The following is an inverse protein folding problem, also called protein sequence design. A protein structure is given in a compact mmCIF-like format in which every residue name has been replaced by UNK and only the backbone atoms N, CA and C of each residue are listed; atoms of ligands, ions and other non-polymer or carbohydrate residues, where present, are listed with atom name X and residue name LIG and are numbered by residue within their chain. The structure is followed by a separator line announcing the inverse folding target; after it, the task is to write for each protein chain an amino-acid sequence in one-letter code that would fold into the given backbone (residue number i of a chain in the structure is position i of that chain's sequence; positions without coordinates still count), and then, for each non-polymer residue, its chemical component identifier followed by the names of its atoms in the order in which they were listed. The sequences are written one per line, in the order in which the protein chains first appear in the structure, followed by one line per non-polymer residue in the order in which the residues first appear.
data_IF_599463081234
#
_entry.id   IF_599463081234
#
_cell.length_a   1.000
_cell.length_b   1.000
_cell.length_c   1.000
_cell.angle_alpha   90.00
_cell.angle_beta   90.00
_cell.angle_gamma   90.00
#
_symmetry.space_group_name_H-M   'P 1'
#
loop_
_entity.id
_entity.type
_entity.pdbx_description
1 polymer ?
#
# COMPACT_ATOMS: atom_id res chain seq x y z
N UNK A 1 -24.30 -3.86 13.32
CA UNK A 1 -24.03 -4.16 11.63
C UNK A 1 -22.62 -4.07 11.61
N UNK A 2 -21.57 -3.12 11.65
CA UNK A 2 -20.60 -3.45 11.15
C UNK A 2 -19.43 -5.23 12.13
N UNK A 3 -19.78 -4.40 13.19
CA UNK A 3 -19.23 -5.77 14.05
C UNK A 3 -19.41 -7.25 13.76
N UNK A 4 -20.75 -7.02 13.93
CA UNK A 4 -21.54 -8.69 13.36
C UNK A 4 -20.52 -8.63 11.93
N UNK A 5 -20.54 -8.03 10.60
CA UNK A 5 -19.47 -8.31 9.48
C UNK A 5 -18.12 -8.48 10.27
N UNK A 6 -17.54 -7.71 10.91
CA UNK A 6 -16.37 -8.44 11.32
C UNK A 6 -16.05 -9.57 12.50
N UNK A 7 -16.72 -9.72 12.76
CA UNK A 7 -16.94 -11.24 13.21
C UNK A 7 -17.45 -12.75 12.42
N UNK A 8 -17.34 -11.96 11.48
CA UNK A 8 -18.25 -13.22 9.85
C UNK A 8 -16.52 -13.55 9.46
N UNK A 9 -16.03 -11.96 8.98
CA UNK A 9 -14.97 -11.99 7.84
C UNK A 9 -13.62 -12.41 9.08
N UNK A 10 -13.74 -12.26 10.25
CA UNK A 10 -12.79 -12.89 11.57
C UNK A 10 -12.67 -14.42 11.44
N UNK A 11 -13.96 -15.05 11.81
CA UNK A 11 -13.92 -16.06 11.74
C UNK A 11 -14.15 -16.93 10.38
N UNK A 12 -14.07 -16.52 9.59
CA UNK A 12 -13.74 -17.05 7.93
C UNK A 12 -12.36 -17.06 7.78
N UNK A 13 -11.47 -15.64 8.26
CA UNK A 13 -9.98 -15.92 7.37
C UNK A 13 -9.21 -16.70 8.81
N UNK A 14 -9.78 -16.90 9.94
CA UNK A 14 -9.42 -17.75 10.83
C UNK A 14 -9.47 -19.12 10.78
N UNK A 15 -10.65 -19.87 10.16
CA UNK A 15 -10.65 -20.88 9.70
C UNK A 15 -9.93 -21.27 8.28
N UNK A 16 -9.62 -20.75 7.32
CA UNK A 16 -9.04 -20.77 6.35
C UNK A 16 -7.65 -21.02 6.69
N UNK A 17 -6.74 -20.60 7.59
CA UNK A 17 -5.92 -20.64 7.90
C UNK A 17 -5.50 -21.82 8.83
N UNK A 18 -6.34 -22.31 9.61
CA UNK A 18 -6.59 -23.25 10.25
C UNK A 18 -6.69 -24.88 10.03
N UNK A 19 -7.67 -24.37 9.11
CA UNK A 19 -8.24 -26.04 8.50
C UNK A 19 -7.65 -26.03 7.02
N UNK A 20 -7.49 -24.98 6.39
CA UNK A 20 -7.12 -24.84 4.79
C UNK A 20 -8.37 -24.86 3.84
N UNK A 21 -8.77 -25.99 3.14
CA UNK A 21 -10.18 -26.07 2.23
C UNK A 21 -10.94 -27.35 3.18
N UNK A 22 -11.91 -26.57 3.55
CA UNK A 22 -12.95 -27.47 4.37
C UNK A 22 -14.86 -27.24 3.67
N UNK A 23 -15.74 -27.86 3.88
CA UNK A 23 -16.91 -27.66 3.68
C UNK A 23 -16.96 -26.62 4.16
N UNK A 24 -16.99 -26.41 5.78
CA UNK A 24 -17.27 -25.32 6.27
C UNK A 24 -17.12 -24.07 5.70
N UNK A 25 -15.87 -23.95 5.08
CA UNK A 25 -15.94 -22.40 4.14
C UNK A 25 -16.72 -22.53 3.16
N UNK A 26 -17.07 -22.93 2.47
CA UNK A 26 -18.36 -23.12 1.34
C UNK A 26 -19.46 -22.83 1.90
N UNK A 27 -19.98 -23.04 3.08
CA UNK A 27 -21.28 -22.21 3.06
C UNK A 27 -21.28 -21.00 4.28
N UNK A 28 -19.87 -20.76 4.47
CA UNK A 28 -19.49 -19.23 5.24
C UNK A 28 -18.83 -18.37 4.12
N UNK A 29 -18.33 -18.60 3.24
CA UNK A 29 -18.08 -17.83 2.01
C UNK A 29 -18.69 -16.57 1.80
N UNK A 30 -20.23 -16.60 0.94
CA UNK A 30 -21.16 -16.07 0.74
C UNK A 30 -21.43 -15.13 1.84
N UNK A 31 -21.26 -15.70 3.20
CA UNK A 31 -21.76 -14.77 4.37
C UNK A 31 -20.08 -13.82 4.70
N UNK A 32 -19.30 -14.47 4.35
CA UNK A 32 -17.73 -13.23 4.33
C UNK A 32 -18.12 -12.14 3.02
N UNK A 33 -18.29 -13.04 2.24
CA UNK A 33 -18.42 -11.61 1.12
C UNK A 33 -19.32 -10.70 1.25
N UNK A 34 -20.44 -11.15 2.09
CA UNK A 34 -21.13 -10.28 2.42
C UNK A 34 -20.12 -8.70 3.51
N UNK A 35 -19.70 -9.54 4.20
CA UNK A 35 -19.03 -8.94 5.16
C UNK A 35 -17.99 -7.86 5.29
N UNK A 36 -17.31 -8.39 3.71
CA UNK A 36 -16.24 -7.89 3.29
C UNK A 36 -16.98 -6.07 2.76
N UNK A 37 -18.11 -6.38 2.08
CA UNK A 37 -19.13 -5.31 1.45
C UNK A 37 -19.21 -4.33 2.46
N UNK A 38 -20.01 -4.72 3.72
CA UNK A 38 -20.39 -3.87 4.97
C UNK A 38 -19.12 -3.09 5.06
N UNK A 39 -17.67 -3.80 5.68
CA UNK A 39 -16.64 -3.73 6.13
C UNK A 39 -15.62 -2.68 4.95
N UNK A 40 -15.76 -3.09 4.22
CA UNK A 40 -15.28 -1.62 2.96
C UNK A 40 -16.14 -0.37 2.77
N UNK A 41 -17.31 -0.73 2.68
CA UNK A 41 -18.23 0.79 3.01
C UNK A 41 -18.32 1.50 4.09
N UNK A 42 -17.82 1.13 5.27
CA UNK A 42 -17.75 1.87 6.69
C UNK A 42 -15.75 2.26 6.58
N UNK A 43 -15.25 1.38 6.04
CA UNK A 43 -13.29 1.50 5.92
C UNK A 43 -13.66 2.90 4.59
N UNK A 44 -14.53 3.32 3.65
CA UNK A 44 -14.54 4.24 2.81
C UNK A 44 -15.27 5.30 3.49
N UNK A 45 -15.89 5.51 4.29
CA UNK A 45 -16.67 6.51 5.21
C UNK A 45 -15.43 6.82 5.86
N UNK A 46 -15.36 6.27 7.01
CA UNK A 46 -14.27 6.52 8.04
C UNK A 46 -13.11 6.99 7.45
N UNK A 47 -12.82 6.62 6.31
CA UNK A 47 -11.56 7.23 5.06
C UNK A 47 -11.75 8.67 5.07
N UNK A 48 -13.53 8.97 4.11
CA UNK A 48 -13.42 10.18 3.86
C UNK A 48 -13.24 11.26 5.18
N UNK A 49 -13.80 10.59 6.45
CA UNK A 49 -14.25 11.58 7.51
C UNK A 49 -12.65 12.01 8.16
N UNK A 50 -11.59 11.09 8.16
CA UNK A 50 -10.69 11.27 8.31
C UNK A 50 -10.66 10.42 9.50
N UNK A 51 -11.11 9.62 10.23
CA UNK A 51 -11.19 8.72 11.43
C UNK A 51 -10.17 7.13 10.85
N UNK A 52 -8.88 7.70 10.54
CA UNK A 52 -7.77 6.66 10.13
C UNK A 52 -7.41 5.40 11.37
N UNK A 53 -7.63 5.74 12.63
CA UNK A 53 -7.55 4.94 13.77
C UNK A 53 -8.67 3.33 13.28
N UNK A 54 -9.73 4.14 13.14
CA UNK A 54 -10.78 3.23 12.79
C UNK A 54 -10.92 2.53 11.57
N UNK A 55 -10.47 3.04 10.47
CA UNK A 55 -10.14 3.03 8.90
C UNK A 55 -9.01 1.74 8.91
N UNK A 56 -8.09 1.71 9.37
CA UNK A 56 -6.76 1.18 9.05
C UNK A 56 -7.02 -0.78 9.68
N UNK A 57 -7.82 -1.09 10.81
CA UNK A 57 -8.04 -1.90 11.13
C UNK A 57 -8.74 -2.85 10.67
N UNK A 58 -9.76 -2.19 9.74
CA UNK A 58 -11.18 -2.83 8.79
C UNK A 58 -10.09 -3.14 7.45
N UNK A 59 -9.21 -1.71 6.99
CA UNK A 59 -8.83 -2.25 5.60
C UNK A 59 -7.93 -3.66 6.06
N UNK A 60 -7.17 -3.90 6.42
CA UNK A 60 -6.04 -4.94 7.07
C UNK A 60 -7.00 -5.56 6.94
N UNK A 61 -8.40 -6.21 7.77
CA UNK A 61 -8.91 -7.44 7.70
C UNK A 61 -9.04 -7.95 6.50
N UNK A 62 -10.05 -6.68 5.99
CA UNK A 62 -10.29 -6.87 4.07
C UNK A 62 -9.70 -7.86 3.55
N UNK A 63 -8.17 -7.03 3.67
CA UNK A 63 -6.49 -7.53 2.80
C UNK A 63 -6.51 -8.80 3.35
N UNK A 64 -6.34 -9.20 4.65
CA UNK A 64 -5.98 -10.44 4.95
C UNK A 64 -6.96 -11.66 4.90
N UNK A 65 -8.68 -10.84 4.15
CA UNK A 65 -9.67 -12.49 3.77
C UNK A 65 -9.18 -12.10 1.83
N UNK A 66 -9.04 -10.91 1.57
CA UNK A 66 -9.01 -11.16 -0.05
C UNK A 66 -7.51 -11.80 -0.51
N UNK A 67 -6.31 -12.15 0.24
CA UNK A 67 -4.69 -12.60 0.29
C UNK A 67 -5.30 -13.88 0.79
N UNK A 68 -6.06 -14.58 1.49
CA UNK A 68 -6.31 -15.81 1.41
C UNK A 68 -7.27 -16.56 0.34
N UNK A 69 -7.81 -15.52 -0.56
CA UNK A 69 -8.66 -16.04 -1.48
C UNK A 69 -7.90 -15.34 -2.72
N UNK A 70 -6.38 -15.47 -2.97
CA UNK A 70 -5.83 -15.62 -3.74
C UNK A 70 -6.27 -14.39 -4.56
N UNK A 71 -6.78 -13.50 -4.42
CA UNK A 71 -6.87 -11.74 -4.65
C UNK A 71 -6.04 -10.83 -4.19
N UNK A 72 -4.47 -10.90 -5.05
CA UNK A 72 -3.32 -10.35 -4.05
C UNK A 72 -3.69 -8.91 -4.66
N UNK A 73 -3.91 -8.92 -6.36
CA UNK A 73 -4.18 -7.43 -6.43
C UNK A 73 -4.84 -6.29 -5.90
N UNK A 74 -6.15 -6.85 -5.18
CA UNK A 74 -6.98 -6.43 -4.73
C UNK A 74 -6.72 -6.09 -3.12
N UNK A 75 -6.22 -7.20 -2.59
CA UNK A 75 -5.35 -7.24 -1.30
C UNK A 75 -4.18 -6.27 -1.08
N UNK A 76 -3.63 -6.19 -2.15
CA UNK A 76 -2.10 -5.19 -2.08
C UNK A 76 -2.73 -3.27 -2.43
N UNK A 77 -3.74 -3.42 -3.18
CA UNK A 77 -4.56 -2.26 -2.94
C UNK A 77 -5.21 -1.81 -1.61
N UNK A 78 -5.32 -2.26 -0.86
CA UNK A 78 -6.23 -2.18 0.87
C UNK A 78 -4.72 -2.35 1.58
N UNK A 79 -4.01 -2.81 1.57
CA UNK A 79 -2.91 -2.78 2.51
C UNK A 79 -2.21 -1.38 1.78
N UNK A 80 -2.18 -0.97 0.38
CA UNK A 80 -1.60 0.36 0.47
C UNK A 80 -2.40 1.42 1.17
N UNK A 81 -3.69 1.41 1.22
CA UNK A 81 -4.44 2.22 1.88
C UNK A 81 -4.71 2.43 3.55
N UNK A 82 -4.44 0.77 4.31
CA UNK A 82 -4.28 0.65 5.10
C UNK A 82 -2.65 1.57 5.87
N UNK A 83 -1.90 1.33 4.79
CA UNK A 83 -0.28 2.11 5.23
C UNK A 83 -0.21 3.36 5.62
N UNK A 84 -1.53 3.84 4.51
CA UNK A 84 -1.80 5.18 4.20
C UNK A 84 -2.24 6.09 5.56
N UNK A 85 -3.17 5.43 5.75
CA UNK A 85 -3.99 5.38 7.31
C UNK A 85 -3.07 5.42 8.26
N UNK A 86 -2.24 4.25 8.62
CA UNK A 86 -0.82 4.14 9.63
C UNK A 86 -0.32 5.44 9.21
N UNK A 87 0.23 6.08 8.23
CA UNK A 87 1.08 6.91 7.59
C UNK A 87 0.40 8.36 8.36
N UNK A 88 -0.33 8.60 8.00
CA UNK A 88 -1.58 9.37 8.86
C UNK A 88 -1.52 10.17 10.39
N UNK A 89 -1.71 8.81 11.03
CA UNK A 89 -1.68 8.82 12.89
C UNK A 89 0.01 8.60 12.93
N UNK A 90 0.59 8.81 12.06
CA UNK A 90 2.58 8.82 12.19
C UNK A 90 2.89 7.30 12.84
N UNK A 91 2.20 6.27 12.68
CA UNK A 91 2.58 4.82 12.91
C UNK A 91 3.80 4.50 11.78
N UNK A 92 4.34 5.21 11.54
CA UNK A 92 5.39 5.06 10.41
C UNK A 92 6.28 3.45 9.69
N UNK A 93 6.31 2.83 11.17
CA UNK A 93 6.37 1.91 11.16
C UNK A 93 5.93 0.37 10.46
N UNK A 94 4.56 0.52 10.88
CA UNK A 94 3.09 -0.28 11.01
C UNK A 94 2.79 0.46 9.55
N UNK A 95 3.19 1.21 9.04
CA UNK A 95 2.78 1.98 7.61
C UNK A 95 3.47 1.33 6.79
N UNK A 96 4.94 1.38 6.77
CA UNK A 96 6.43 0.74 5.82
C UNK A 96 6.08 -0.64 6.04
N UNK A 97 5.71 -1.57 6.97
CA UNK A 97 5.15 -3.11 6.63
C UNK A 97 4.11 -2.93 6.18
N UNK A 98 2.95 -2.02 5.97
CA UNK A 98 1.77 -2.48 5.28
C UNK A 98 1.89 -2.02 3.68
N UNK A 99 2.58 -0.70 2.85
CA UNK A 99 3.50 -0.39 1.91
C UNK A 99 4.26 -1.69 1.41
N UNK A 100 5.09 -2.68 2.36
CA UNK A 100 5.70 -3.54 1.87
C UNK A 100 4.98 -5.13 1.69
N UNK A 101 4.09 -5.16 2.29
CA UNK A 101 2.96 -6.35 2.62
C UNK A 101 2.38 -6.23 0.65
N UNK A 102 1.80 -4.46 0.47
CA UNK A 102 1.19 -4.46 -0.45
C UNK A 102 2.20 -4.49 -1.73
N UNK A 103 3.51 -4.42 -1.91
CA UNK A 103 4.10 -4.46 -2.75
C UNK A 103 4.60 -5.97 -3.16
N UNK A 104 4.67 -6.93 -2.29
CA UNK A 104 4.61 -8.28 -2.16
C UNK A 104 3.71 -8.85 -2.90
N UNK A 105 2.25 -8.13 -2.38
CA UNK A 105 1.18 -9.19 -2.99
C UNK A 105 0.86 -8.18 -4.28
N UNK A 106 0.94 -7.53 -4.71
CA UNK A 106 1.02 -6.94 -5.85
C UNK A 106 1.57 -7.58 -6.65
N UNK A 107 2.99 -8.00 -6.54
CA UNK A 107 4.14 -8.53 -7.61
C UNK A 107 3.66 -9.98 -8.13
N UNK A 108 2.71 -10.71 -7.20
CA UNK A 108 2.57 -11.81 -7.21
C UNK A 108 1.59 -12.46 -8.37
N UNK A 109 0.85 -11.55 -8.86
CA UNK A 109 -0.29 -11.09 -10.08
C UNK A 109 0.31 -10.44 -11.19
N UNK A 110 1.42 -10.98 -12.37
CA UNK A 110 1.50 -10.24 -13.34
C UNK A 110 0.28 -10.15 -14.27
N UNK A 111 -0.20 -8.44 -13.77
CA UNK A 111 -1.35 -7.78 -14.28
C UNK A 111 -0.83 -6.39 -14.58
N UNK A 112 -1.34 -5.67 -14.97
CA UNK A 112 -1.95 -3.90 -15.50
C UNK A 112 -1.50 -3.51 -14.17
N UNK A 113 -2.50 -3.77 -13.27
CA UNK A 113 -3.30 -3.21 -12.02
C UNK A 113 -2.24 -3.73 -11.10
N UNK A 114 -1.60 -4.93 -11.09
CA UNK A 114 -0.22 -5.36 -9.90
C UNK A 114 0.94 -4.41 -10.31
N UNK A 115 1.23 -4.38 -11.58
CA UNK A 115 2.39 -3.25 -11.35
C UNK A 115 2.72 -2.03 -11.21
N UNK A 116 1.24 -1.39 -11.81
CA UNK A 116 0.93 -0.26 -10.77
C UNK A 116 1.05 -0.19 -9.14
N UNK A 117 0.04 -1.04 -8.94
CA UNK A 117 0.33 -1.25 -7.19
C UNK A 117 1.47 -1.57 -6.48
N UNK A 118 2.35 -2.58 -7.18
CA UNK A 118 3.57 -2.50 -6.85
C UNK A 118 4.58 -1.49 -6.92
N UNK A 119 4.65 -0.42 -8.12
CA UNK A 119 5.08 0.53 -8.12
C UNK A 119 4.96 2.12 -7.16
N UNK A 120 3.32 2.19 -7.31
CA UNK A 120 2.95 2.70 -5.83
C UNK A 120 3.46 3.01 -4.14
N UNK A 121 3.43 1.40 -4.36
CA UNK A 121 3.95 0.93 -2.64
C UNK A 121 5.33 1.06 -2.27
N UNK A 122 5.74 0.49 -3.81
CA UNK A 122 7.19 1.01 -3.29
C UNK A 122 7.55 2.22 -3.07
N UNK A 123 7.03 3.08 -3.67
CA UNK A 123 7.35 4.51 -3.59
C UNK A 123 7.13 5.13 -2.18
N UNK A 124 5.56 4.54 -1.72
CA UNK A 124 5.04 4.71 -0.35
C UNK A 124 6.24 4.13 0.79
N UNK A 125 6.65 2.82 0.57
CA UNK A 125 7.15 2.22 1.58
C UNK A 125 8.92 3.46 1.54
N UNK A 126 9.16 3.51 0.33
CA UNK A 126 10.70 3.88 0.69
C UNK A 126 10.73 5.46 1.09
N UNK A 127 9.36 6.03 0.54
CA UNK A 127 9.35 7.29 1.60
C UNK A 127 8.91 7.80 2.55
N UNK A 128 8.30 6.54 3.70
CA UNK A 128 7.89 6.38 4.71
C UNK A 128 9.21 6.01 5.64
N UNK A 129 10.12 5.13 4.71
CA UNK A 129 11.42 4.81 5.11
C UNK A 129 12.68 5.90 5.19
N UNK A 130 12.17 6.78 4.27
CA UNK A 130 13.09 7.88 4.50
C UNK A 130 12.56 9.00 5.60
N UNK A 131 11.67 9.06 6.13
CA UNK A 131 10.86 9.56 7.28
C UNK A 131 11.24 9.15 8.60
N UNK A 132 10.93 7.58 8.68
CA UNK A 132 11.23 6.80 9.46
C UNK A 132 12.89 7.18 10.36
N UNK A 133 13.62 6.43 9.20
CA UNK A 133 14.97 6.40 9.57
C UNK A 133 16.33 7.01 8.59
N UNK A 134 15.20 8.01 7.30
CA UNK A 134 16.48 8.50 6.63
C UNK A 134 17.06 7.66 5.56
N UNK A 135 17.90 8.37 4.59
CA UNK A 135 18.63 7.66 3.73
C UNK A 135 18.97 6.49 3.49
N UNK A 136 19.86 5.51 4.86
CA UNK A 136 19.88 4.12 4.47
C UNK A 136 18.83 3.23 4.89
N UNK A 137 17.86 3.58 5.28
CA UNK A 137 16.58 2.75 5.16
C UNK A 137 15.83 2.92 3.54
N UNK A 138 15.55 4.35 3.28
CA UNK A 138 15.14 4.07 1.70
C UNK A 138 15.57 3.60 0.60
N UNK A 139 17.26 3.34 0.72
CA UNK A 139 18.23 2.75 0.31
C UNK A 139 18.00 1.04 -0.09
N UNK A 140 17.71 0.71 1.62
CA UNK A 140 17.95 -0.49 1.95
C UNK A 140 16.22 -1.29 1.12
N UNK A 141 15.07 -0.44 1.98
CA UNK A 141 13.35 -0.97 0.92
C UNK A 141 13.83 -1.05 -0.13
N UNK A 142 14.20 -0.06 -0.47
CA UNK A 142 14.14 -0.53 -2.45
C UNK A 142 15.09 -1.28 -2.94
N UNK A 143 16.37 -1.66 -2.60
CA UNK A 143 17.29 -3.23 -2.88
C UNK A 143 16.43 -4.06 -2.44
N UNK A 144 15.88 -4.16 -1.00
CA UNK A 144 15.09 -5.57 -0.80
C UNK A 144 13.83 -5.99 -1.71
N UNK A 145 12.74 -4.85 -2.05
CA UNK A 145 11.56 -4.94 -2.71
C UNK A 145 12.31 -5.68 -5.05
N UNK A 146 13.57 -4.43 -5.18
CA UNK A 146 14.25 -5.27 -6.26
C UNK A 146 14.82 -6.84 -5.90
N UNK A 147 15.52 -7.06 -5.53
CA UNK A 147 15.66 -8.75 -4.55
C UNK A 147 14.99 -9.50 -4.51
N UNK A 148 13.49 -9.47 -3.93
CA UNK A 148 12.40 -9.98 -3.94
C UNK A 148 11.53 -10.43 -5.39
N UNK A 149 11.94 -9.70 -6.59
CA UNK A 149 11.08 -10.04 -7.39
C UNK A 149 11.91 -10.59 -8.32
N UNK A 150 11.53 -11.72 -9.86
CA UNK A 150 12.66 -11.38 -10.86
C UNK A 150 12.69 -10.46 -11.80
N UNK A 151 13.69 -10.47 -12.61
CA UNK A 151 13.93 -9.43 -13.63
C UNK A 151 13.10 -8.64 -14.31
N UNK A 152 12.16 -9.66 -15.04
CA UNK A 152 11.27 -8.77 -15.69
C UNK A 152 10.47 -8.71 -14.94
N UNK A 153 9.88 -9.26 -14.06
CA UNK A 153 8.85 -8.44 -13.01
C UNK A 153 9.28 -6.72 -12.74
N UNK A 154 10.70 -6.95 -12.26
CA UNK A 154 11.35 -5.33 -11.92
C UNK A 154 11.31 -4.73 -12.78
N UNK A 155 11.50 -5.13 -14.33
CA UNK A 155 11.98 -4.61 -15.58
C UNK A 155 10.49 -3.91 -15.78
N UNK A 156 9.19 -4.08 -15.47
CA UNK A 156 8.24 -3.89 -15.85
C UNK A 156 7.74 -2.50 -14.17
N UNK A 157 7.71 -3.14 -13.87
CA UNK A 157 7.65 -1.94 -12.31
C UNK A 157 8.53 -0.65 -12.77
N UNK A 158 10.04 -0.55 -12.97
CA UNK A 158 10.80 0.53 -13.34
C UNK A 158 10.24 1.18 -14.89
N UNK A 159 9.12 0.86 -14.98
CA UNK A 159 8.97 1.85 -16.30
C UNK A 159 7.33 2.39 -16.15
N UNK A 160 6.86 2.42 -14.98
CA UNK A 160 5.94 3.40 -14.70
C UNK A 160 6.58 4.35 -14.05
N UNK A 161 5.49 5.54 -14.10
CA UNK A 161 5.63 6.77 -13.78
C UNK A 161 5.92 6.97 -12.21
N UNK A 162 5.40 6.22 -11.26
CA UNK A 162 5.40 6.08 -9.99
C UNK A 162 7.13 5.63 -9.70
N UNK A 163 7.54 5.04 -10.11
CA UNK A 163 9.30 4.43 -10.28
C UNK A 163 9.46 5.78 -10.89
N UNK A 164 9.60 5.97 -11.89
CA UNK A 164 10.44 7.10 -12.29
C UNK A 164 10.43 8.26 -11.27
N UNK A 165 8.93 8.41 -10.37
CA UNK A 165 9.67 9.64 -9.04
C UNK A 165 10.59 9.28 -8.43
N UNK A 166 10.19 7.64 -7.61
CA UNK A 166 11.21 7.22 -6.73
C UNK A 166 12.24 7.22 -7.06
N UNK A 167 12.67 6.90 -8.44
CA UNK A 167 14.65 7.01 -8.92
C UNK A 167 14.76 8.67 -8.69
N UNK A 168 13.97 9.68 -8.88
CA UNK A 168 14.29 10.97 -8.63
C UNK A 168 14.20 10.96 -7.29
N UNK A 169 13.71 10.79 -6.36
CA UNK A 169 13.63 10.55 -4.98
C UNK A 169 15.11 10.19 -4.59
N UNK A 170 15.63 8.86 -5.09
CA UNK A 170 16.32 8.54 -4.70
C UNK A 170 18.30 9.38 -5.42
N UNK A 171 18.06 9.99 -6.55
CA UNK A 171 18.89 11.28 -6.61
C UNK A 171 19.03 12.13 -5.77
N UNK A 172 17.79 12.54 -5.16
CA UNK A 172 17.77 13.31 -4.11
C UNK A 172 18.20 13.45 -2.56
N UNK A 173 18.29 12.14 -2.64
CA UNK A 173 19.22 11.74 -1.58
C UNK A 173 20.80 11.61 -1.83
N UNK A 174 21.49 12.10 -3.19
CA UNK A 174 22.49 12.07 -3.31
C UNK A 174 23.42 13.62 -4.05
N UNK A 175 24.49 13.67 -4.28
CA UNK A 175 24.85 14.95 -4.32
C UNK A 175 24.64 15.38 -5.71
N UNK A 176 23.73 15.06 -6.82
CA UNK A 176 23.15 16.36 -8.25
C UNK A 176 21.68 16.26 -8.36
N UNK A 177 21.42 17.09 -8.33
CA UNK A 177 19.63 17.16 -8.95
C UNK A 177 19.63 17.84 -10.49
N UNK A 178 18.67 16.77 -10.68
CA UNK A 178 17.78 17.41 -12.31
C UNK A 178 16.27 17.91 -11.48
N UNK A 179 15.96 19.16 -11.81
CA UNK A 179 14.81 19.62 -12.35
C UNK A 179 13.38 19.15 -12.70
N UNK A 180 12.18 19.33 -11.90
CA UNK A 180 10.71 19.32 -12.05
C UNK A 180 10.57 18.75 -13.11
N UNK A 181 10.52 17.60 -13.97
CA UNK A 181 9.93 16.74 -14.47
C UNK A 181 8.63 17.17 -14.52
N UNK A 182 7.38 17.43 -15.58
CA UNK A 182 6.02 17.47 -15.35
C UNK A 182 5.41 16.15 -15.36
N UNK A 183 6.29 15.02 -15.16
CA UNK A 183 5.70 13.91 -14.87
C UNK A 183 5.24 13.87 -13.26
N UNK A 184 6.17 14.20 -12.51
CA UNK A 184 6.08 14.39 -11.14
C UNK A 184 5.28 15.12 -10.35
N UNK A 185 4.38 16.22 -10.75
CA UNK A 185 3.51 16.65 -10.78
C UNK A 185 1.80 15.92 -11.24
N UNK A 186 2.45 15.50 -12.29
CA UNK A 186 1.10 14.42 -11.99
C UNK A 186 1.03 13.74 -11.18
N UNK A 187 2.23 13.00 -11.11
CA UNK A 187 1.97 11.85 -10.24
C UNK A 187 1.74 12.27 -8.36
N UNK A 188 2.16 13.65 -8.27
CA UNK A 188 1.86 14.33 -7.11
C UNK A 188 0.27 14.46 -6.90
N UNK A 189 0.06 14.58 -7.99
CA UNK A 189 -1.72 14.62 -8.05
C UNK A 189 -2.44 13.73 -7.89
N UNK A 190 -2.18 12.44 -8.50
CA UNK A 190 -3.02 11.63 -8.93
C UNK A 190 -3.02 10.80 -6.79
N UNK A 191 -1.67 10.96 -5.95
CA UNK A 191 -1.61 10.63 -5.53
C UNK A 191 -1.99 11.45 -4.06
N UNK A 192 -2.78 12.83 -4.55
CA UNK A 192 -3.16 13.95 -3.77
C UNK A 192 -3.92 13.26 -2.47
N UNK A 193 -5.01 12.17 -3.00
CA UNK A 193 -5.84 11.42 -2.14
C UNK A 193 -5.63 10.72 -0.92
N UNK A 194 -4.00 10.66 -0.73
CA UNK A 194 -3.20 9.94 0.63
C UNK A 194 -2.78 10.97 0.91
N UNK A 195 -2.78 10.62 2.40
CA UNK A 195 -1.77 10.94 3.39
C UNK A 195 -0.45 11.22 3.16
N UNK A 196 0.33 9.91 3.12
CA UNK A 196 1.61 9.84 2.64
C UNK A 196 1.94 10.84 0.88
N UNK A 197 1.07 11.05 -0.04
CA UNK A 197 0.90 11.42 -1.11
C UNK A 197 1.25 13.14 -0.98
N UNK A 198 0.32 13.50 -0.05
CA UNK A 198 -0.08 15.08 0.39
C UNK A 198 2.01 15.23 1.36
N UNK A 199 2.31 14.27 2.09
CA UNK A 199 3.46 14.84 2.59
C UNK A 199 4.29 14.42 1.66
N UNK A 200 4.53 14.05 0.58
CA UNK A 200 5.81 13.62 -0.08
C UNK A 200 5.72 15.12 -1.18
N UNK A 201 4.32 15.38 -1.54
CA UNK A 201 4.48 16.95 -2.47
C UNK A 201 5.10 18.21 -1.46
N UNK A 202 4.07 18.30 -0.18
CA UNK A 202 5.21 19.39 0.54
C UNK A 202 6.60 19.04 0.64
N UNK A 203 6.99 17.53 0.85
CA UNK A 203 8.69 17.44 1.60
C UNK A 203 9.22 17.92 -0.20
N UNK A 204 8.98 17.83 -1.22
CA UNK A 204 9.44 18.01 -2.37
C UNK A 204 9.24 19.50 -2.59
N UNK A 205 8.35 20.80 -2.51
CA UNK A 205 8.49 22.15 -2.79
C UNK A 205 8.93 22.49 -1.46
N UNK A 206 9.10 21.76 0.24
CA UNK A 206 10.11 22.47 0.44
C UNK A 206 12.19 22.56 0.00
N UNK A 207 12.14 21.23 -0.11
CA UNK A 207 13.85 20.69 -0.74
C UNK A 207 13.43 22.21 -1.89
N UNK A 208 12.81 22.38 -2.72
CA UNK A 208 13.18 23.37 -3.42
C UNK A 208 13.62 24.94 -3.20
N UNK A 209 12.57 25.15 -2.10
CA UNK A 209 12.58 26.25 -1.35
C UNK A 209 13.77 26.43 -0.63
N UNK A 210 14.49 25.68 0.00
CA UNK A 210 15.87 25.94 0.97
C UNK A 210 16.71 25.68 -0.09
N UNK A 211 16.83 25.74 -1.28
CA UNK A 211 17.84 25.88 -2.67
C UNK A 211 17.59 27.62 -3.36
#
# INVERSE_FOLDING_TARGET
MLEAAMRVLEHYTRLIKEEGESPRLVDLYPKAIDALGIIMNAASSMRKSGDYRLCSPLLLLCASFLELEGVHVRAAALYIGAGDCLFAEGHLKEALECFLKGYQRATLTPSRAGKIFASIALLMAAFTALKLEGPPLFKNTIKLARDSVDKKTWGSIRRTKYYVLLRSLYQLTGPSLHKNAPLTLQVLEELSNLAVGCALKEWLQNLNANR
#
